data_IF_171294326351
#
_entry.id   IF_171294326351
#
_cell.length_a   1.000
_cell.length_b   1.000
_cell.length_c   1.000
_cell.angle_alpha   90.00
_cell.angle_beta   90.00
_cell.angle_gamma   90.00
#
_symmetry.space_group_name_H-M   'P 1'
#
loop_
_entity.id
_entity.type
_entity.pdbx_description
1 polymer ?
#
# COMPACT_ATOMS: atom_id res chain seq x y z
N UNK A 1 -23.96 7.82 19.30
CA UNK A 1 -24.40 7.89 21.19
C UNK A 1 -24.92 9.64 21.17
N UNK A 2 -23.92 10.40 21.07
CA UNK A 2 -24.26 11.91 20.64
C UNK A 2 -25.31 12.81 20.28
N UNK A 3 -25.75 12.03 19.13
CA UNK A 3 -27.05 12.97 18.75
C UNK A 3 -28.18 12.23 19.25
N UNK A 4 -28.12 11.22 20.11
CA UNK A 4 -29.40 10.89 20.89
C UNK A 4 -29.18 11.22 22.03
N UNK A 5 -28.02 12.06 23.01
CA UNK A 5 -28.28 12.61 24.22
C UNK A 5 -28.91 14.50 23.34
N UNK A 6 -28.73 14.83 22.35
CA UNK A 6 -28.91 16.21 21.63
C UNK A 6 -30.30 15.99 21.63
N UNK A 7 -30.82 14.47 21.14
CA UNK A 7 -32.17 14.75 20.76
C UNK A 7 -33.24 14.26 22.10
N UNK A 8 -32.49 13.88 23.03
CA UNK A 8 -33.43 14.00 24.47
C UNK A 8 -33.53 14.81 25.37
N UNK A 9 -32.15 15.75 25.34
CA UNK A 9 -32.42 16.93 26.01
C UNK A 9 -33.71 17.87 24.81
N UNK A 10 -33.99 18.31 23.65
CA UNK A 10 -34.56 18.73 23.01
C UNK A 10 -35.84 17.87 23.67
N UNK A 11 -35.91 17.40 23.27
CA UNK A 11 -37.51 16.90 24.25
C UNK A 11 -38.30 16.92 25.25
N UNK A 12 -36.90 16.62 26.31
CA UNK A 12 -37.47 16.96 27.79
C UNK A 12 -37.20 18.52 27.96
N UNK A 13 -36.50 19.82 27.25
CA UNK A 13 -36.67 21.17 27.55
C UNK A 13 -37.37 21.68 27.05
N UNK A 14 -38.31 20.87 25.55
CA UNK A 14 -39.75 21.75 24.58
C UNK A 14 -40.70 21.19 25.84
N UNK A 15 -40.96 20.01 25.88
CA UNK A 15 -41.70 19.26 27.03
C UNK A 15 -41.77 19.97 28.35
N UNK A 16 -41.16 20.27 28.95
CA UNK A 16 -41.44 20.54 30.14
C UNK A 16 -41.08 22.12 30.32
N UNK A 17 -40.53 23.10 29.31
CA UNK A 17 -40.17 24.29 29.49
C UNK A 17 -41.15 24.58 28.95
N UNK A 18 -42.25 24.54 27.66
CA UNK A 18 -43.12 24.99 27.16
C UNK A 18 -44.60 24.89 28.06
N UNK A 19 -44.90 23.32 28.90
CA UNK A 19 -45.29 22.92 29.67
C UNK A 19 -45.98 23.93 30.82
N UNK A 20 -44.27 24.38 31.21
CA UNK A 20 -44.78 25.20 32.83
C UNK A 20 -44.79 27.13 32.25
N UNK A 21 -44.38 27.25 31.10
CA UNK A 21 -44.90 28.40 30.48
C UNK A 21 -46.24 28.49 30.04
N UNK A 22 -46.94 27.59 29.56
CA UNK A 22 -48.53 27.30 29.32
C UNK A 22 -49.35 27.30 30.49
N UNK A 23 -48.80 26.34 31.43
CA UNK A 23 -49.36 26.50 32.69
C UNK A 23 -49.66 27.81 33.36
N UNK A 24 -48.43 28.41 33.29
CA UNK A 24 -48.38 29.63 34.38
C UNK A 24 -48.19 28.90 36.17
N UNK A 25 -47.36 27.41 35.69
CA UNK A 25 -47.25 27.39 37.10
C UNK A 25 -45.96 28.22 37.98
N UNK A 26 -44.76 28.49 37.31
CA UNK A 26 -43.48 29.16 37.66
C UNK A 26 -43.00 30.36 36.51
N UNK A 27 -42.38 31.28 37.38
CA UNK A 27 -42.21 32.58 36.65
C UNK A 27 -41.21 32.44 35.65
N UNK A 28 -41.16 31.53 34.60
CA UNK A 28 -40.43 31.23 33.67
C UNK A 28 -41.33 31.45 32.22
N UNK A 29 -40.20 32.81 32.07
CA UNK A 29 -40.84 33.70 30.64
C UNK A 29 -40.43 32.89 29.43
N UNK A 30 -41.07 32.63 27.99
CA UNK A 30 -40.39 32.49 26.96
C UNK A 30 -38.88 32.68 26.79
N UNK A 31 -38.71 34.20 27.35
CA UNK A 31 -37.32 34.51 26.72
C UNK A 31 -36.28 33.73 27.90
N UNK A 32 -36.51 33.64 29.14
CA UNK A 32 -35.85 32.39 29.71
C UNK A 32 -35.60 31.11 29.31
N UNK A 33 -36.42 30.31 28.22
CA UNK A 33 -36.55 29.35 27.28
C UNK A 33 -35.38 29.51 26.30
N UNK A 34 -35.68 30.54 25.83
CA UNK A 34 -35.03 31.22 24.77
C UNK A 34 -33.06 31.36 25.07
N UNK A 35 -33.04 32.32 25.80
CA UNK A 35 -31.69 32.03 26.68
C UNK A 35 -31.40 30.80 27.05
N UNK A 36 -31.61 29.92 27.23
CA UNK A 36 -31.30 28.44 28.01
C UNK A 36 -30.99 27.88 26.71
N UNK A 37 -31.85 27.83 25.66
CA UNK A 37 -31.46 27.15 24.37
C UNK A 37 -30.13 27.70 23.95
N UNK A 38 -29.98 28.77 23.57
CA UNK A 38 -28.75 29.97 23.32
C UNK A 38 -27.50 28.75 23.93
N UNK A 39 -27.45 29.02 25.08
CA UNK A 39 -26.41 28.89 26.31
C UNK A 39 -26.26 27.26 26.04
N UNK A 40 -27.37 26.33 25.99
CA UNK A 40 -26.90 25.15 25.94
C UNK A 40 -26.45 24.96 24.82
N UNK A 41 -26.38 25.60 23.15
CA UNK A 41 -26.10 25.36 21.95
C UNK A 41 -24.60 25.34 21.91
N UNK A 42 -24.66 26.97 23.28
CA UNK A 42 -22.76 27.43 23.12
C UNK A 42 -22.11 26.34 23.51
N UNK A 43 -22.33 25.62 24.23
CA UNK A 43 -21.93 24.82 25.37
C UNK A 43 -21.15 23.84 24.26
N UNK A 44 -21.88 23.14 23.88
CA UNK A 44 -22.29 21.89 23.23
C UNK A 44 -21.44 21.78 21.84
N UNK A 45 -21.13 23.35 21.07
CA UNK A 45 -20.39 23.42 20.24
C UNK A 45 -19.11 23.13 20.04
N UNK A 46 -18.14 23.64 21.47
CA UNK A 46 -17.14 23.26 21.65
C UNK A 46 -16.58 21.94 21.28
N UNK A 47 -17.66 21.19 22.17
CA UNK A 47 -17.82 19.42 22.67
C UNK A 47 -17.66 18.33 21.35
N UNK A 48 -18.54 19.22 20.38
CA UNK A 48 -18.71 18.76 19.25
C UNK A 48 -17.73 19.00 18.05
N UNK A 49 -17.25 19.63 18.42
CA UNK A 49 -15.90 20.53 17.32
C UNK A 49 -14.34 19.67 17.89
N UNK A 50 -14.28 18.99 19.22
CA UNK A 50 -13.50 18.63 19.54
C UNK A 50 -13.59 17.03 19.60
N UNK A 51 -14.48 16.67 19.52
CA UNK A 51 -15.07 15.24 18.83
C UNK A 51 -14.82 14.82 17.41
N UNK A 52 -14.97 16.02 16.26
CA UNK A 52 -14.67 15.87 14.94
C UNK A 52 -13.27 16.26 14.28
N UNK A 53 -12.84 16.94 15.93
CA UNK A 53 -11.00 16.83 15.24
C UNK A 53 -10.08 15.30 15.86
N UNK A 54 -10.78 15.20 16.86
CA UNK A 54 -10.44 13.52 17.00
C UNK A 54 -10.41 13.03 15.86
N UNK A 55 -11.39 12.46 15.51
CA UNK A 55 -12.00 11.54 14.16
C UNK A 55 -10.56 11.94 13.25
N UNK A 56 -10.53 13.71 12.95
CA UNK A 56 -9.68 13.81 11.69
C UNK A 56 -7.85 13.48 12.10
N UNK A 57 -7.52 13.73 13.38
CA UNK A 57 -6.40 13.30 13.94
C UNK A 57 -6.18 11.88 13.94
N UNK A 58 -7.19 10.61 14.19
CA UNK A 58 -6.97 9.57 13.92
C UNK A 58 -7.23 9.08 12.44
N UNK A 59 -7.67 9.59 11.11
CA UNK A 59 -7.18 9.48 10.20
C UNK A 59 -5.77 9.81 9.65
N UNK A 60 -5.62 11.53 10.69
CA UNK A 60 -4.59 11.47 9.93
C UNK A 60 -3.07 11.15 10.37
N UNK A 61 -3.24 10.07 11.30
CA UNK A 61 -2.16 9.08 12.18
C UNK A 61 -1.88 7.56 11.42
N UNK A 62 -3.39 7.29 10.74
CA UNK A 62 -3.26 5.99 10.13
C UNK A 62 -2.55 6.44 8.93
N UNK A 63 -2.91 7.37 8.19
CA UNK A 63 -2.35 8.08 6.89
C UNK A 63 -0.84 8.16 7.08
N UNK A 64 0.11 8.87 8.35
CA UNK A 64 0.91 8.80 8.89
C UNK A 64 1.86 7.29 8.55
N UNK A 65 1.20 6.48 9.46
CA UNK A 65 1.94 5.08 9.55
C UNK A 65 1.63 4.35 8.41
N UNK A 66 1.02 4.53 7.28
CA UNK A 66 0.78 3.90 6.13
C UNK A 66 2.24 4.23 5.49
N UNK A 67 2.41 5.47 5.48
CA UNK A 67 3.89 6.39 4.74
C UNK A 67 4.89 5.75 5.32
N UNK A 68 5.29 5.68 6.43
CA UNK A 68 6.59 5.21 7.40
C UNK A 68 6.82 3.63 6.94
N UNK A 69 5.28 2.40 7.24
CA UNK A 69 5.65 1.26 6.77
C UNK A 69 6.06 1.25 5.59
N UNK A 70 6.00 2.11 4.62
CA UNK A 70 6.07 2.13 3.23
C UNK A 70 7.84 2.08 3.01
N UNK A 71 7.97 3.35 3.96
CA UNK A 71 9.51 3.72 3.79
C UNK A 71 10.27 2.79 4.83
N UNK A 72 9.89 2.10 5.92
CA UNK A 72 10.93 1.57 6.83
C UNK A 72 10.69 0.06 6.29
N UNK A 73 10.07 -0.37 5.22
CA UNK A 73 10.09 -1.59 4.25
C UNK A 73 10.99 -2.03 3.78
N UNK A 74 12.44 -2.05 4.03
CA UNK A 74 13.57 -2.47 2.80
C UNK A 74 13.17 -4.00 2.60
N UNK A 75 12.65 -3.84 1.43
CA UNK A 75 12.67 -4.93 0.25
C UNK A 75 13.59 -4.56 -0.98
N UNK A 76 14.30 -4.29 -0.81
CA UNK A 76 15.87 -4.17 -1.57
C UNK A 76 16.39 -5.23 -1.71
N UNK A 77 16.69 -5.43 -3.00
CA UNK A 77 17.34 -6.52 -3.75
C UNK A 77 18.46 -6.54 -2.88
N UNK A 78 19.03 -7.40 -2.90
CA UNK A 78 20.30 -7.76 -2.31
C UNK A 78 22.18 -7.44 -3.04
N UNK A 79 22.99 -6.09 -2.83
CA UNK A 79 23.92 -6.18 -4.00
C UNK A 79 25.02 -6.01 -3.37
N UNK A 80 25.14 -7.74 -3.36
CA UNK A 80 26.59 -8.18 -3.08
C UNK A 80 27.36 -8.25 -4.34
N UNK A 81 26.84 -7.86 -5.21
CA UNK A 81 27.74 -8.15 -6.86
C UNK A 81 29.10 -6.90 -7.29
N UNK A 82 30.23 -7.39 -7.11
CA UNK A 82 31.36 -6.01 -7.90
C UNK A 82 31.57 -6.55 -9.28
N UNK A 83 30.97 -7.47 -9.79
CA UNK A 83 31.44 -7.12 -11.23
C UNK A 83 30.93 -6.46 -12.22
N UNK A 84 31.57 -5.80 -13.04
CA UNK A 84 31.43 -4.85 -13.84
C UNK A 84 30.54 -5.85 -14.85
N UNK A 85 29.50 -5.29 -15.50
CA UNK A 85 28.79 -5.80 -16.80
C UNK A 85 29.37 -5.49 -18.36
N UNK A 86 30.22 -4.73 -18.34
CA UNK A 86 30.96 -3.75 -19.51
C UNK A 86 30.95 -4.81 -20.53
N UNK A 87 31.44 -6.12 -20.36
CA UNK A 87 31.74 -7.29 -21.38
C UNK A 87 30.94 -8.17 -21.27
N UNK A 88 29.31 -7.82 -20.93
CA UNK A 88 28.35 -8.66 -21.05
C UNK A 88 28.08 -9.18 -22.74
N UNK A 89 28.07 -10.36 -23.30
CA UNK A 89 28.32 -11.04 -24.23
C UNK A 89 26.51 -11.28 -24.64
N UNK A 90 26.14 -12.16 -23.87
CA UNK A 90 24.12 -12.51 -23.46
C UNK A 90 24.10 -13.86 -23.69
N UNK A 91 25.22 -14.78 -23.15
CA UNK A 91 24.61 -16.18 -22.57
C UNK A 91 24.19 -15.94 -21.60
N UNK A 92 22.83 -16.30 -21.77
CA UNK A 92 21.87 -16.92 -20.73
C UNK A 92 21.50 -18.07 -20.19
N UNK A 93 22.01 -18.65 -19.02
CA UNK A 93 21.77 -20.18 -18.92
C UNK A 93 20.84 -20.08 -17.29
N UNK A 94 19.79 -20.84 -17.42
CA UNK A 94 18.88 -21.27 -16.47
C UNK A 94 19.45 -22.71 -15.90
N UNK A 95 19.57 -22.94 -14.96
CA UNK A 95 19.80 -24.63 -14.40
C UNK A 95 19.58 -25.02 -12.74
N UNK A 96 18.33 -25.58 -13.13
CA UNK A 96 17.47 -25.85 -11.87
C UNK A 96 16.57 -25.17 -11.22
N UNK A 97 16.33 -23.87 -11.97
CA UNK A 97 15.49 -23.08 -10.90
C UNK A 97 14.01 -23.42 -10.37
N UNK A 98 14.29 -23.23 -9.34
CA UNK A 98 13.06 -23.05 -8.50
C UNK A 98 12.87 -21.84 -8.24
N UNK A 99 11.48 -21.59 -8.27
CA UNK A 99 11.27 -19.89 -7.96
C UNK A 99 9.81 -20.05 -7.29
N UNK A 100 9.34 -19.04 -6.27
CA UNK A 100 8.21 -18.70 -5.58
C UNK A 100 8.30 -17.36 -4.97
N UNK A 101 6.77 -16.54 -4.82
CA UNK A 101 6.87 -15.48 -4.50
C UNK A 101 6.61 -15.47 -3.20
N UNK A 102 5.64 -16.54 -2.80
CA UNK A 102 5.38 -16.71 -1.00
C UNK A 102 6.12 -17.95 -1.18
N UNK A 103 5.80 -18.67 -0.09
CA UNK A 103 6.97 -19.93 0.66
C UNK A 103 5.72 -20.50 0.49
N UNK A 104 5.91 -21.68 -0.03
CA UNK A 104 5.14 -23.48 -0.29
C UNK A 104 4.47 -22.95 -1.39
N UNK A 105 4.56 -22.33 -2.67
CA UNK A 105 3.81 -21.55 -3.54
C UNK A 105 4.99 -21.63 -4.70
N UNK A 106 5.17 -22.57 -5.13
CA UNK A 106 6.16 -22.77 -6.06
C UNK A 106 5.70 -22.48 -7.79
N UNK A 107 6.09 -21.52 -7.92
CA UNK A 107 5.93 -20.87 -9.55
C UNK A 107 6.77 -21.38 -10.48
N UNK A 108 7.69 -21.49 -10.56
CA UNK A 108 9.05 -22.03 -11.24
C UNK A 108 9.65 -23.62 -10.63
N UNK A 109 9.39 -24.52 -11.28
CA UNK A 109 9.63 -25.64 -11.09
C UNK A 109 10.76 -26.57 -11.76
N UNK A 110 11.63 -26.50 -11.27
CA UNK A 110 13.29 -26.91 -12.12
C UNK A 110 13.33 -27.00 -13.51
N UNK A 111 13.73 -25.31 -13.50
CA UNK A 111 13.66 -24.61 -15.33
C UNK A 111 14.94 -24.48 -15.45
N UNK A 112 15.13 -25.74 -16.71
CA UNK A 112 16.97 -25.31 -17.36
C UNK A 112 16.49 -25.30 -18.88
N UNK A 113 17.66 -24.43 -19.52
CA UNK A 113 17.54 -23.60 -20.57
C UNK A 113 18.80 -22.74 -20.61
N UNK A 114 19.08 -22.90 -22.07
CA UNK A 114 20.29 -21.68 -22.69
C UNK A 114 19.73 -21.30 -23.88
N UNK A 115 20.53 -19.66 -23.87
CA UNK A 115 19.85 -19.01 -24.66
C UNK A 115 21.53 -18.58 -25.43
N UNK A 116 21.44 -19.05 -26.04
CA UNK A 116 22.64 -18.37 -27.43
C UNK A 116 22.67 -16.79 -27.30
N UNK A 117 24.00 -15.92 -27.11
CA UNK A 117 24.44 -14.38 -27.47
C UNK A 117 23.70 -14.21 -29.07
N UNK A 118 22.93 -13.17 -29.20
CA UNK A 118 22.53 -12.85 -30.04
C UNK A 118 20.78 -13.22 -30.57
N UNK A 119 20.56 -14.60 -30.00
CA UNK A 119 19.46 -15.65 -30.28
C UNK A 119 18.32 -14.60 -29.69
N UNK A 120 16.78 -15.02 -30.57
CA UNK A 120 15.42 -14.36 -30.24
C UNK A 120 15.26 -15.65 -29.86
N UNK A 121 14.26 -15.45 -28.61
CA UNK A 121 13.64 -16.71 -28.12
C UNK A 121 12.06 -16.29 -27.73
N UNK A 122 11.09 -16.98 -27.59
CA UNK A 122 10.10 -16.66 -27.07
C UNK A 122 9.62 -17.83 -26.26
N UNK A 123 8.96 -17.26 -25.31
CA UNK A 123 8.03 -18.12 -24.37
C UNK A 123 6.50 -18.13 -24.36
N UNK A 124 6.15 -19.68 -24.65
CA UNK A 124 4.78 -19.76 -25.03
C UNK A 124 4.38 -20.52 -23.92
N UNK A 125 2.96 -20.22 -23.31
CA UNK A 125 1.97 -21.18 -22.19
C UNK A 125 0.66 -19.82 -21.75
N UNK A 126 0.20 -20.99 -20.94
CA UNK A 126 -0.88 -20.75 -20.58
C UNK A 126 -0.83 -19.03 -19.35
N UNK A 127 -1.70 -17.99 -19.43
CA UNK A 127 -1.66 -17.44 -18.45
C UNK A 127 -1.27 -18.00 -16.75
N UNK A 128 -0.40 -17.11 -15.99
CA UNK A 128 0.04 -17.98 -14.71
C UNK A 128 1.78 -19.27 -14.80
N UNK A 129 1.60 -19.04 -15.90
CA UNK A 129 2.76 -20.79 -16.49
C UNK A 129 3.87 -20.08 -15.91
N UNK A 130 4.50 -18.56 -15.16
CA UNK A 130 5.37 -18.50 -15.02
C UNK A 130 6.20 -17.43 -15.90
N UNK A 131 5.87 -17.22 -16.89
CA UNK A 131 7.05 -16.56 -18.09
C UNK A 131 7.49 -15.13 -18.05
N UNK A 132 6.35 -14.61 -17.07
CA UNK A 132 6.52 -12.66 -16.88
C UNK A 132 7.42 -12.91 -15.41
N UNK A 133 7.12 -14.06 -14.87
CA UNK A 133 8.72 -14.21 -13.58
C UNK A 133 9.70 -14.84 -14.18
N UNK A 134 10.18 -15.82 -15.28
CA UNK A 134 11.52 -16.22 -16.10
C UNK A 134 11.87 -14.38 -16.33
N UNK A 135 11.16 -13.42 -16.71
CA UNK A 135 12.34 -12.27 -17.30
C UNK A 135 11.99 -11.49 -16.09
N UNK A 136 11.40 -11.38 -14.54
CA UNK A 136 11.53 -10.65 -13.50
C UNK A 136 12.88 -11.24 -13.11
N UNK A 137 12.92 -12.34 -12.64
CA UNK A 137 14.38 -13.34 -12.19
C UNK A 137 15.66 -12.77 -13.20
N UNK A 138 15.21 -12.86 -15.01
CA UNK A 138 16.49 -12.59 -15.58
C UNK A 138 17.19 -10.77 -14.87
N UNK A 139 16.14 -10.14 -14.57
CA UNK A 139 16.26 -8.85 -14.82
C UNK A 139 16.76 -8.44 -12.77
N UNK A 140 17.15 -9.82 -12.35
CA UNK A 140 17.29 -9.57 -10.84
C UNK A 140 16.36 -8.70 -9.65
N UNK A 141 14.89 -8.52 -10.26
CA UNK A 141 13.36 -7.96 -9.30
C UNK A 141 13.87 -8.80 -8.01
N UNK A 142 13.64 -10.24 -8.24
CA UNK A 142 13.66 -11.41 -7.41
C UNK A 142 14.90 -12.09 -7.39
N UNK A 143 15.22 -12.69 -6.12
CA UNK A 143 15.93 -13.47 -5.62
C UNK A 143 15.71 -15.31 -6.39
N UNK A 144 16.43 -15.98 -6.58
CA UNK A 144 15.87 -17.46 -6.65
C UNK A 144 16.04 -18.02 -5.12
N UNK A 145 15.48 -19.12 -5.05
CA UNK A 145 14.73 -19.94 -4.31
C UNK A 145 16.59 -21.28 -4.48
N UNK A 146 16.15 -21.74 -5.08
CA UNK A 146 17.45 -22.99 -5.62
C UNK A 146 17.35 -22.63 -7.39
N UNK A 147 18.67 -23.35 -7.54
CA UNK A 147 19.36 -23.32 -8.44
C UNK A 147 19.95 -22.34 -9.18
N UNK A 148 20.88 -21.76 -10.58
CA UNK A 148 21.51 -20.62 -10.92
C UNK A 148 20.84 -20.30 -12.28
N UNK A 149 21.11 -18.74 -12.40
CA UNK A 149 21.33 -18.07 -13.67
C UNK A 149 22.29 -17.27 -13.46
N UNK A 150 22.82 -17.96 -15.10
CA UNK A 150 23.99 -16.84 -15.28
C UNK A 150 24.06 -16.74 -16.65
N UNK A 151 25.19 -15.54 -16.55
CA UNK A 151 25.57 -14.49 -17.57
C UNK A 151 26.47 -15.13 -18.17
N UNK A 152 26.93 -15.58 -19.55
CA UNK A 152 28.11 -15.45 -19.79
C UNK A 152 29.37 -16.74 -18.95
N UNK A 153 28.28 -17.37 -18.21
CA UNK A 153 28.71 -18.38 -17.47
C UNK A 153 28.92 -17.99 -15.97
N UNK A 154 29.26 -16.55 -15.40
CA UNK A 154 28.69 -15.86 -14.54
C UNK A 154 27.39 -16.33 -14.05
N UNK A 155 27.82 -16.43 -12.55
CA UNK A 155 25.79 -16.32 -11.68
C UNK A 155 25.44 -14.41 -11.90
N UNK A 156 24.32 -14.41 -11.91
CA UNK A 156 23.81 -13.20 -11.90
C UNK A 156 23.83 -12.04 -10.85
N UNK A 157 24.09 -13.20 -9.55
CA UNK A 157 24.45 -12.01 -8.67
C UNK A 157 25.56 -11.85 -8.24
N UNK A 158 26.97 -12.36 -8.75
CA UNK A 158 27.72 -11.25 -9.20
C UNK A 158 28.34 -10.35 -9.64
N UNK A 159 27.10 -9.84 -10.42
CA UNK A 159 27.27 -8.65 -11.37
C UNK A 159 26.69 -7.22 -10.11
N UNK A 160 27.50 -6.15 -10.14
CA UNK A 160 26.82 -5.28 -9.64
C UNK A 160 25.44 -4.37 -10.52
N UNK A 161 24.83 -4.71 -9.52
CA UNK A 161 22.78 -4.66 -9.86
C UNK A 161 22.78 -3.83 -10.83
N UNK A 162 23.51 -2.33 -10.55
CA UNK A 162 23.26 -1.37 -11.25
C UNK A 162 23.78 -1.31 -12.84
N UNK A 163 24.69 -1.61 -12.59
CA UNK A 163 25.40 -2.09 -14.04
C UNK A 163 24.46 -2.83 -15.20
N UNK A 164 24.32 -4.05 -14.08
CA UNK A 164 23.58 -5.21 -15.29
C UNK A 164 22.51 -4.52 -15.24
N UNK A 165 21.34 -4.25 -14.63
CA UNK A 165 20.47 -3.19 -15.22
C UNK A 165 20.52 -2.38 -15.88
N UNK A 166 21.41 -1.84 -16.54
CA UNK A 166 21.70 -0.76 -17.39
C UNK A 166 21.81 -1.55 -18.74
N UNK A 167 22.28 -2.92 -18.79
CA UNK A 167 21.94 -3.25 -19.71
C UNK A 167 20.96 -4.29 -20.10
N UNK A 168 20.19 -4.09 -19.32
CA UNK A 168 18.91 -5.06 -19.55
C UNK A 168 17.95 -3.67 -20.36
N UNK A 169 17.09 -3.39 -21.42
CA UNK A 169 15.90 -3.19 -22.10
C UNK A 169 14.96 -4.22 -21.65
N UNK A 170 13.80 -3.66 -20.57
CA UNK A 170 12.50 -3.78 -20.92
C UNK A 170 11.34 -3.35 -21.33
N UNK A 171 10.28 -3.76 -22.09
CA UNK A 171 9.20 -3.30 -22.86
C UNK A 171 8.28 -4.12 -21.73
N UNK A 172 7.44 -3.38 -21.48
CA UNK A 172 6.24 -3.64 -20.53
C UNK A 172 4.79 -3.77 -21.73
N UNK A 173 4.03 -4.59 -21.11
CA UNK A 173 2.70 -4.69 -22.48
C UNK A 173 1.63 -3.58 -22.55
N UNK A 174 1.70 -2.97 -20.52
CA UNK A 174 1.27 -1.67 -20.46
C UNK A 174 2.29 -0.97 -20.41
N UNK A 175 2.35 0.20 -21.27
CA UNK A 175 3.03 1.45 -20.80
C UNK A 175 2.23 2.10 -19.87
N UNK A 176 2.20 3.01 -18.86
CA UNK A 176 2.00 3.53 -18.05
C UNK A 176 2.75 5.21 -18.27
N UNK A 177 2.21 6.19 -18.99
CA UNK A 177 2.82 7.23 -18.91
C UNK A 177 2.22 8.37 -17.92
N UNK A 178 3.49 8.83 -17.07
CA UNK A 178 3.04 10.29 -16.16
C UNK A 178 2.83 11.04 -16.94
N UNK A 179 1.60 12.24 -17.19
CA UNK A 179 1.37 13.45 -17.92
C UNK A 179 1.92 14.47 -16.45
#
# INVERSE_FOLDING_TARGET
MIQRLVGSEMCIRDRYGGLNVVLAKTNITLGIIFLFIQLSQMLFRPLRQIADKFNTLQMGMIAVKRVFDLIDKDERTSDYGDKSSSQIKGLVEFSNVNFSYVKGIRVLKNISFSISAGEKVAFVGETGAGKSTLINLLSRFYEINEGKILIDGLPISNYDLYDFRKKIGIVNQDVFLFA
#
